data_IF_883931067825
#
_entry.id   IF_883931067825
#
_cell.length_a   1.000
_cell.length_b   1.000
_cell.length_c   1.000
_cell.angle_alpha   90.00
_cell.angle_beta   90.00
_cell.angle_gamma   90.00
#
_symmetry.space_group_name_H-M   'P 1'
#
loop_
_entity.id
_entity.type
_entity.pdbx_description
1 polymer ?
#
# COMPACT_ATOMS: atom_id res chain seq x y z
N UNK A 1 18.46 -7.58 -26.33
CA UNK A 1 19.35 -7.05 -26.01
C UNK A 1 19.12 -6.87 -24.03
N UNK A 2 19.98 -7.49 -23.18
CA UNK A 2 19.62 -7.52 -21.70
C UNK A 2 19.59 -5.71 -21.41
N UNK A 3 18.48 -5.15 -20.92
CA UNK A 3 18.27 -3.44 -20.78
C UNK A 3 18.88 -3.98 -19.03
N UNK A 4 20.38 -3.29 -18.79
CA UNK A 4 20.80 -3.35 -17.72
C UNK A 4 19.58 -2.03 -16.65
N UNK A 5 19.33 -1.62 -17.25
CA UNK A 5 19.15 -0.43 -15.94
C UNK A 5 17.45 -1.44 -15.86
N UNK A 6 16.27 -1.39 -17.15
CA UNK A 6 15.37 -2.23 -16.32
C UNK A 6 15.38 -3.33 -15.65
N UNK A 7 16.33 -4.11 -15.62
CA UNK A 7 16.73 -5.33 -14.68
C UNK A 7 17.02 -4.91 -13.48
N UNK A 8 17.41 -3.61 -13.45
CA UNK A 8 17.80 -2.81 -12.13
C UNK A 8 16.86 -2.72 -11.43
N UNK A 9 15.89 -1.66 -12.41
CA UNK A 9 14.56 -1.15 -11.84
C UNK A 9 13.39 -2.52 -11.32
N UNK A 10 13.29 -3.42 -12.04
CA UNK A 10 12.59 -4.50 -11.58
C UNK A 10 12.93 -5.33 -10.18
N UNK A 11 14.12 -5.27 -10.42
CA UNK A 11 14.22 -5.70 -9.44
C UNK A 11 14.10 -5.05 -7.79
N UNK A 12 14.30 -3.69 -8.04
CA UNK A 12 13.83 -2.59 -7.18
C UNK A 12 12.27 -3.08 -6.81
N UNK A 13 11.54 -2.69 -7.61
CA UNK A 13 10.04 -2.90 -8.00
C UNK A 13 9.73 -4.91 -7.02
N UNK A 14 9.83 -5.42 -7.49
CA UNK A 14 10.12 -6.92 -7.07
C UNK A 14 10.62 -6.86 -5.67
N UNK A 15 11.74 -6.19 -4.71
CA UNK A 15 12.03 -6.06 -3.17
C UNK A 15 11.18 -5.09 -2.79
N UNK A 16 10.93 -4.53 -3.41
CA UNK A 16 9.38 -3.00 -2.82
C UNK A 16 8.21 -3.94 -2.08
N UNK A 17 8.10 -4.40 -3.25
CA UNK A 17 6.54 -5.25 -3.55
C UNK A 17 6.44 -6.41 -2.63
N UNK A 18 7.65 -7.44 -2.41
CA UNK A 18 7.63 -8.22 -1.96
C UNK A 18 7.88 -7.42 -0.18
N UNK A 19 8.73 -7.40 0.17
CA UNK A 19 8.64 -6.48 1.67
C UNK A 19 7.23 -5.43 1.94
N UNK A 20 6.32 -4.59 1.35
CA UNK A 20 5.19 -4.30 1.69
C UNK A 20 4.05 -5.87 1.90
N UNK A 21 4.15 -6.54 0.67
CA UNK A 21 2.98 -7.78 1.26
C UNK A 21 3.93 -8.25 2.15
N UNK A 22 4.96 -8.58 3.02
CA UNK A 22 5.46 -8.99 4.37
C UNK A 22 4.86 -8.24 5.34
N UNK A 23 5.30 -6.98 5.18
CA UNK A 23 4.13 -6.07 6.45
C UNK A 23 2.82 -6.39 6.45
N UNK A 24 2.65 -6.09 4.82
CA UNK A 24 0.97 -6.18 5.24
C UNK A 24 0.38 -7.33 5.67
N UNK A 25 0.88 -8.28 5.79
CA UNK A 25 0.61 -9.96 6.35
C UNK A 25 0.69 -9.83 8.06
N UNK A 26 1.99 -9.76 8.19
CA UNK A 26 2.12 -9.01 9.39
C UNK A 26 1.27 -8.33 10.39
N UNK A 27 1.32 -7.19 9.84
CA UNK A 27 0.08 -6.44 10.25
C UNK A 27 -1.33 -6.80 10.62
N UNK A 28 -1.51 -7.61 9.30
CA UNK A 28 -3.15 -7.80 9.18
C UNK A 28 -3.17 -9.51 10.45
N UNK A 29 -1.77 -10.51 10.45
CA UNK A 29 -2.24 -11.24 11.70
C UNK A 29 -2.31 -10.65 13.08
N UNK A 30 -1.04 -9.31 13.32
CA UNK A 30 -1.21 -8.99 14.14
C UNK A 30 -2.65 -8.36 14.70
N UNK A 31 -3.17 -7.30 14.23
CA UNK A 31 -4.27 -7.03 13.88
C UNK A 31 -5.38 -7.96 14.61
N UNK A 32 -5.61 -9.35 13.48
CA UNK A 32 -6.73 -10.21 14.20
C UNK A 32 -6.48 -10.85 14.87
N UNK A 33 -5.46 -10.72 15.73
CA UNK A 33 -5.33 -11.57 17.00
C UNK A 33 -5.71 -10.22 17.97
N UNK A 34 -5.87 -9.45 17.77
CA UNK A 34 -6.21 -8.35 18.81
C UNK A 34 -7.47 -7.75 18.68
N UNK A 35 -8.59 -8.75 17.90
CA UNK A 35 -9.61 -8.58 17.59
C UNK A 35 -10.29 -7.33 16.81
N UNK A 36 -9.27 -7.02 15.74
CA UNK A 36 -9.40 -5.64 14.82
C UNK A 36 -9.61 -6.07 13.88
N UNK A 37 -10.94 -6.83 13.52
CA UNK A 37 -11.10 -7.38 11.60
C UNK A 37 -11.10 -6.91 10.83
N UNK A 38 -11.26 -5.82 10.92
CA UNK A 38 -11.62 -4.42 10.28
C UNK A 38 -10.21 -4.00 9.12
N UNK A 39 -9.43 -3.55 10.12
CA UNK A 39 -8.11 -3.31 10.01
C UNK A 39 -7.10 -4.48 9.23
N UNK A 40 -7.27 -5.52 9.98
CA UNK A 40 -7.13 -6.81 9.99
C UNK A 40 -7.39 -7.24 7.80
N UNK A 41 -8.50 -7.12 7.70
CA UNK A 41 -8.89 -7.53 6.28
C UNK A 41 -8.58 -6.23 5.40
N UNK A 42 -8.64 -5.10 5.84
CA UNK A 42 -7.72 -4.10 4.83
C UNK A 42 -6.81 -4.56 4.31
N UNK A 43 -5.48 -4.56 5.68
CA UNK A 43 -3.84 -5.18 4.70
C UNK A 43 -4.18 -6.46 4.35
N UNK A 44 -5.09 -7.50 4.74
CA UNK A 44 -5.54 -8.48 3.61
C UNK A 44 -5.48 -8.26 2.35
N UNK A 45 -5.94 -7.05 2.57
CA UNK A 45 -6.50 -6.63 0.59
C UNK A 45 -5.11 -6.04 -0.12
N UNK A 46 -4.53 -5.27 1.30
CA UNK A 46 -3.64 -5.15 0.61
C UNK A 46 -2.04 -5.25 -0.03
N UNK A 47 -1.97 -6.79 0.94
CA UNK A 47 -1.12 -7.95 0.60
C UNK A 47 -1.57 -8.55 -0.56
N UNK A 48 -2.63 -8.67 -1.37
CA UNK A 48 -3.41 -9.02 -1.94
C UNK A 48 -2.83 -8.22 -3.76
N UNK A 49 -2.64 -7.07 -3.41
CA UNK A 49 -2.19 -5.73 -4.37
C UNK A 49 -0.96 -5.81 -4.56
N UNK A 50 -0.29 -6.08 -3.40
CA UNK A 50 1.16 -6.49 -3.52
C UNK A 50 1.51 -7.35 -4.10
N UNK A 51 0.53 -8.62 -3.97
CA UNK A 51 0.80 -10.00 -4.70
C UNK A 51 0.93 -9.73 -6.44
N UNK A 52 -0.34 -8.85 -6.63
CA UNK A 52 -0.38 -9.05 -7.83
C UNK A 52 0.78 -8.12 -9.05
N UNK A 53 0.89 -7.28 -8.64
CA UNK A 53 2.22 -6.73 -8.81
C UNK A 53 3.91 -7.42 -8.98
N UNK A 54 3.55 -8.02 -7.73
CA UNK A 54 4.86 -9.03 -7.70
C UNK A 54 4.90 -10.05 -8.97
N UNK A 55 3.05 -10.28 -9.43
CA UNK A 55 3.25 -11.29 -10.64
C UNK A 55 3.37 -10.21 -11.90
N UNK A 56 2.98 -9.17 -12.45
CA UNK A 56 3.40 -8.22 -13.10
C UNK A 56 4.98 -7.96 -13.44
N UNK A 57 5.51 -7.97 -12.37
CA UNK A 57 7.12 -7.90 -11.96
C UNK A 57 8.01 -8.61 -12.34
N UNK A 58 7.32 -10.18 -11.77
CA UNK A 58 8.10 -11.04 -12.78
C UNK A 58 7.54 -11.34 -14.20
N UNK A 59 6.63 -11.17 -14.50
CA UNK A 59 6.05 -11.39 -15.90
C UNK A 59 7.15 -10.38 -16.95
N UNK A 60 7.26 -9.30 -16.75
CA UNK A 60 8.54 -8.43 -16.98
C UNK A 60 9.80 -8.51 -16.99
N UNK A 61 10.08 -9.52 -15.87
CA UNK A 61 11.12 -10.04 -15.99
C UNK A 61 11.67 -11.09 -16.24
N UNK A 62 10.77 -12.17 -17.29
CA UNK A 62 10.55 -13.48 -17.38
C UNK A 62 11.78 -13.85 -18.16
N UNK A 63 12.08 -12.64 -19.29
CA UNK A 63 13.69 -12.96 -20.03
C UNK A 63 14.93 -12.19 -19.32
N UNK A 64 14.40 -12.11 -18.01
CA UNK A 64 15.96 -11.36 -18.05
C UNK A 64 16.59 -11.62 -16.62
N UNK A 65 17.94 -12.23 -16.21
CA UNK A 65 18.47 -11.86 -14.81
C UNK A 65 18.44 -10.47 -14.32
N UNK A 66 17.73 -10.77 -12.85
CA UNK A 66 17.47 -9.87 -12.37
C UNK A 66 18.79 -9.98 -11.16
N UNK A 67 19.47 -8.37 -10.73
CA UNK A 67 20.40 -7.79 -9.70
C UNK A 67 20.05 -8.69 -8.73
N UNK A 68 21.07 -9.03 -7.91
CA UNK A 68 20.62 -9.00 -6.44
C UNK A 68 20.86 -7.38 -6.17
N UNK A 69 19.70 -7.25 -5.07
CA UNK A 69 19.82 -5.66 -4.13
C UNK A 69 19.94 -6.25 -2.72
N UNK A 70 20.63 -5.21 -1.67
CA UNK A 70 20.80 -5.20 -1.05
C UNK A 70 19.26 -4.51 -0.18
N UNK A 71 19.06 -5.09 1.34
CA UNK A 71 17.99 -5.31 1.84
C UNK A 71 17.85 -3.48 2.47
N UNK A 72 19.18 -2.63 2.31
CA UNK A 72 19.16 -0.83 2.44
C UNK A 72 18.49 0.00 1.24
N UNK A 73 18.79 -0.71 0.12
CA UNK A 73 18.00 0.02 -1.16
C UNK A 73 16.93 0.08 -1.36
N UNK A 74 16.01 -0.81 -0.23
CA UNK A 74 14.68 -0.76 -0.61
C UNK A 74 13.63 -0.74 0.96
N UNK A 75 14.11 -0.21 1.78
CA UNK A 75 13.75 -1.28 3.41
C UNK A 75 12.55 0.57 3.06
N UNK A 76 11.65 -0.34 3.94
CA UNK A 76 10.62 0.69 4.35
C UNK A 76 10.71 1.72 4.86
N UNK A 77 10.65 3.06 5.04
CA UNK A 77 10.71 3.84 6.62
C UNK A 77 10.98 3.60 8.02
N UNK A 78 11.09 2.75 9.03
CA UNK A 78 11.29 2.24 9.89
C UNK A 78 12.76 2.43 10.72
N UNK A 79 12.90 2.18 11.70
CA UNK A 79 13.85 2.37 12.87
C UNK A 79 14.87 0.97 12.67
N UNK A 80 16.05 1.42 12.06
CA UNK A 80 17.13 0.25 12.99
C UNK A 80 16.79 -0.34 14.26
N UNK A 81 17.05 -1.34 13.83
CA UNK A 81 17.52 -2.64 14.94
C UNK A 81 16.22 -3.39 15.45
N UNK A 82 16.16 -4.64 16.12
CA UNK A 82 15.54 -5.67 16.49
C UNK A 82 15.10 -5.66 18.03
N UNK A 83 15.55 -4.12 18.83
CA UNK A 83 15.01 -3.98 20.25
C UNK A 83 13.84 -3.31 20.16
N UNK A 84 13.03 -2.69 18.75
CA UNK A 84 12.36 -1.66 19.28
C UNK A 84 10.93 -2.55 19.15
N UNK A 85 10.58 -2.99 20.35
CA UNK A 85 9.05 -3.39 20.97
C UNK A 85 7.83 -2.47 20.71
N UNK A 86 8.05 -1.56 19.87
CA UNK A 86 7.23 -0.09 19.97
C UNK A 86 6.95 -0.25 18.36
N UNK A 87 7.17 -0.63 17.38
CA UNK A 87 6.71 -0.82 16.28
C UNK A 87 5.10 -1.95 16.18
N UNK A 88 5.68 -2.70 16.51
CA UNK A 88 4.24 -4.38 16.83
C UNK A 88 3.19 -3.57 17.65
N UNK A 89 3.66 -2.91 18.58
CA UNK A 89 2.81 -2.97 19.83
C UNK A 89 1.88 -0.80 19.72
N UNK A 90 2.38 -0.63 18.60
CA UNK A 90 2.05 0.93 18.16
C UNK A 90 0.79 0.46 17.13
N UNK A 91 1.08 -0.60 16.31
CA UNK A 91 0.28 -0.99 15.45
C UNK A 91 -0.70 -1.95 15.66
N UNK A 92 -0.89 -2.80 16.71
CA UNK A 92 -2.02 -3.16 16.66
C UNK A 92 -3.31 -2.60 17.30
N UNK A 93 -3.28 -1.61 17.79
CA UNK A 93 -4.04 -0.29 18.53
C UNK A 93 -4.59 0.49 17.45
N UNK A 94 -4.19 0.33 15.87
CA UNK A 94 -4.54 1.14 15.43
C UNK A 94 -6.04 1.32 14.32
N UNK A 95 -6.81 1.68 14.17
CA UNK A 95 -7.74 2.22 13.96
C UNK A 95 -8.12 1.75 12.27
N UNK A 96 -9.37 1.84 11.51
CA UNK A 96 -8.85 1.41 10.37
C UNK A 96 -8.89 2.27 9.74
N UNK A 97 -8.85 4.12 9.90
CA UNK A 97 -8.79 5.28 9.36
C UNK A 97 -7.28 5.21 9.44
N UNK A 98 -6.43 4.98 10.92
CA UNK A 98 -5.06 4.84 10.64
C UNK A 98 -4.35 4.08 10.08
N UNK A 99 -4.63 2.92 9.53
CA UNK A 99 -4.38 1.97 8.58
C UNK A 99 -4.42 2.11 7.47
N UNK A 100 -5.73 2.69 6.79
CA UNK A 100 -5.73 3.56 5.47
C UNK A 100 -4.77 4.62 5.38
N UNK A 101 -4.28 5.41 5.86
CA UNK A 101 -3.61 6.66 6.02
C UNK A 101 -1.88 5.89 6.31
N UNK A 102 -1.95 4.90 6.31
CA UNK A 102 -0.54 4.70 6.64
C UNK A 102 -0.13 3.58 5.12
N UNK A 103 -1.40 2.93 5.10
CA UNK A 103 -1.15 2.50 3.25
C UNK A 103 -1.32 3.44 2.45
N UNK A 104 -1.79 4.90 2.27
CA UNK A 104 -2.07 5.62 1.36
C UNK A 104 -0.79 6.25 1.64
N UNK A 105 -0.02 6.96 2.76
CA UNK A 105 1.49 7.03 2.22
C UNK A 105 2.35 6.06 1.83
N UNK A 106 2.21 5.19 1.65
CA UNK A 106 3.38 3.82 0.66
C UNK A 106 2.65 4.06 -0.76
N UNK A 107 1.47 3.79 -1.33
CA UNK A 107 0.88 4.33 -2.63
C UNK A 107 1.66 5.01 -2.91
N UNK A 108 1.39 6.85 -2.10
CA UNK A 108 2.25 7.84 -2.49
C UNK A 108 3.48 8.00 -2.96
N UNK A 109 4.06 7.50 -1.86
CA UNK A 109 5.54 7.51 -2.24
C UNK A 109 6.25 6.36 -3.39
N UNK A 110 5.41 4.96 -3.26
CA UNK A 110 6.02 3.94 -4.62
C UNK A 110 5.99 5.30 -5.79
N UNK A 111 4.24 5.68 -6.23
CA UNK A 111 4.14 6.41 -6.70
C UNK A 111 5.37 7.22 -7.40
N UNK A 112 5.61 8.02 -6.16
CA UNK A 112 6.48 8.96 -6.33
C UNK A 112 8.25 8.77 -6.71
N UNK A 113 8.12 7.31 -6.22
CA UNK A 113 9.22 6.43 -6.79
C UNK A 113 10.10 6.13 -8.18
N UNK A 114 8.44 5.81 -9.08
CA UNK A 114 7.81 5.11 -9.80
C UNK A 114 8.28 6.29 -11.14
N UNK A 115 7.84 7.46 -10.49
CA UNK A 115 7.83 8.57 -11.24
C UNK A 115 8.73 9.27 -11.67
N UNK A 116 10.08 9.35 -10.38
CA UNK A 116 11.06 9.64 -10.90
C UNK A 116 11.81 8.57 -11.59
N UNK A 117 12.02 7.58 -11.36
CA UNK A 117 12.63 6.53 -12.84
C UNK A 117 11.91 6.77 -14.01
N UNK A 118 10.63 6.86 -14.26
CA UNK A 118 10.01 7.43 -15.33
C UNK A 118 10.88 9.18 -15.93
N UNK A 119 10.84 9.46 -15.00
CA UNK A 119 11.48 11.04 -15.44
C UNK A 119 13.26 11.33 -16.03
N UNK A 120 13.73 10.97 -14.68
CA UNK A 120 15.36 10.53 -14.94
C UNK A 120 15.75 9.51 -15.89
N UNK A 121 15.36 8.32 -16.16
CA UNK A 121 15.51 7.13 -17.28
C UNK A 121 16.45 7.19 -18.15
N UNK A 122 17.46 7.37 -19.23
CA UNK A 122 17.83 7.39 -20.40
C UNK A 122 17.04 6.26 -20.90
N UNK A 123 16.83 5.06 -20.66
CA UNK A 123 16.07 3.97 -21.06
C UNK A 123 14.56 3.94 -21.78
N UNK A 124 14.45 3.58 -23.03
CA UNK A 124 12.89 4.09 -23.02
C UNK A 124 12.03 2.99 -22.73
N UNK A 125 12.39 1.43 -22.54
CA UNK A 125 11.71 1.00 -21.82
C UNK A 125 12.18 0.61 -20.42
N UNK A 126 12.32 1.06 -20.06
CA UNK A 126 12.33 1.58 -18.07
C UNK A 126 11.66 2.64 -18.41
N UNK A 127 11.31 4.13 -18.89
CA UNK A 127 10.55 5.09 -18.35
C UNK A 127 9.29 4.34 -18.62
N UNK A 128 8.64 3.48 -19.82
CA UNK A 128 8.15 2.95 -20.69
C UNK A 128 6.93 2.17 -18.77
N UNK A 129 7.90 1.58 -18.44
CA UNK A 129 7.44 0.54 -17.28
C UNK A 129 7.18 0.88 -16.29
N UNK A 130 8.22 2.23 -16.10
CA UNK A 130 8.14 2.90 -14.70
C UNK A 130 7.00 4.08 -14.78
N UNK A 131 6.36 4.05 -15.77
CA UNK A 131 5.20 5.30 -15.72
C UNK A 131 4.30 4.37 -15.68
N UNK A 132 3.97 3.42 -16.34
CA UNK A 132 2.88 2.58 -16.24
C UNK A 132 2.57 2.04 -14.66
N UNK A 133 3.76 1.74 -13.72
CA UNK A 133 3.42 1.50 -12.25
C UNK A 133 3.60 2.90 -11.24
N UNK A 134 4.17 3.90 -11.79
CA UNK A 134 3.73 5.51 -11.40
C UNK A 134 2.27 5.66 -11.67
N UNK A 135 1.29 5.04 -12.87
CA UNK A 135 -0.11 5.15 -12.72
C UNK A 135 -0.88 4.70 -12.35
N UNK A 136 -0.30 3.19 -11.85
CA UNK A 136 -0.63 2.04 -11.41
C UNK A 136 -1.16 2.51 -9.38
N UNK A 137 -0.30 3.06 -9.02
CA UNK A 137 0.13 3.54 -7.44
C UNK A 137 -0.40 4.94 -7.62
N UNK A 138 -1.00 5.52 -7.85
CA UNK A 138 -2.08 7.20 -8.73
C UNK A 138 -3.29 6.46 -8.02
N UNK A 139 -3.46 5.13 -8.64
CA UNK A 139 -5.23 4.51 -8.81
C UNK A 139 -5.37 3.71 -7.48
N UNK A 140 -4.63 3.86 -6.91
CA UNK A 140 -4.30 3.20 -5.36
C UNK A 140 -4.47 3.94 -4.57
N UNK A 141 -3.63 5.25 -4.63
CA UNK A 141 -4.25 6.61 -3.74
C UNK A 141 -5.27 7.13 -3.76
N UNK A 142 -5.72 6.76 -4.91
CA UNK A 142 -6.93 7.74 -5.27
C UNK A 142 -8.08 7.27 -4.71
N UNK A 143 -8.17 5.40 -4.76
CA UNK A 143 -8.80 4.57 -4.25
C UNK A 143 -8.97 4.94 -3.13
N UNK A 144 -7.64 4.93 -2.33
CA UNK A 144 -8.05 4.82 -0.83
C UNK A 144 -8.12 6.31 -0.45
N UNK A 145 -7.76 7.70 -0.74
CA UNK A 145 -8.07 8.91 -1.09
C UNK A 145 -9.94 9.02 -0.57
N UNK A 146 -10.37 8.21 -1.18
CA UNK A 146 -12.10 8.11 -1.39
C UNK A 146 -12.75 7.28 0.01
N UNK A 147 -11.61 5.65 -0.08
CA UNK A 147 -12.39 5.28 0.98
C UNK A 147 -12.37 6.10 2.59
N UNK A 148 -11.50 7.00 2.80
CA UNK A 148 -10.74 7.34 3.57
C UNK A 148 -11.80 8.50 3.99
N UNK A 149 -12.45 9.45 2.58
CA UNK A 149 -13.37 10.58 2.99
C UNK A 149 -14.87 9.76 3.02
N UNK A 150 -15.33 8.82 2.36
CA UNK A 150 -16.30 7.96 3.24
C UNK A 150 -16.46 7.46 4.57
N UNK A 151 -15.25 7.58 4.74
CA UNK A 151 -14.89 6.57 6.45
C UNK A 151 -15.22 7.83 7.24
N UNK A 152 -14.24 8.94 7.07
CA UNK A 152 -14.68 10.60 7.36
C UNK A 152 -15.65 10.87 7.45
N UNK A 153 -16.70 10.74 6.32
CA UNK A 153 -18.04 11.37 6.31
C UNK A 153 -18.86 11.49 7.39
N UNK A 154 -19.57 12.51 7.87
CA UNK A 154 -20.35 12.89 8.96
C UNK A 154 -21.55 11.73 8.67
N UNK A 155 -21.72 10.67 9.56
CA UNK A 155 -23.26 9.87 9.94
C UNK A 155 -24.23 10.87 10.00
N UNK A 156 -25.08 11.55 8.92
CA UNK A 156 -26.46 12.09 8.85
C UNK A 156 -27.45 10.88 9.79
N UNK A 157 -27.29 11.58 11.22
CA UNK A 157 -28.88 11.02 11.75
C UNK A 157 -29.61 11.58 11.26
N UNK A 158 -30.49 11.09 10.68
CA UNK A 158 -31.95 10.90 10.59
C UNK A 158 -31.95 10.75 11.96
N UNK A 159 -32.91 11.53 12.74
CA UNK A 159 -33.36 11.73 13.68
C UNK A 159 -34.82 11.43 12.92
N UNK A 160 -35.16 10.47 12.92
CA UNK A 160 -36.72 10.25 12.69
C UNK A 160 -37.42 10.81 13.63
N UNK A 161 -38.20 12.35 13.21
CA UNK A 161 -39.31 12.73 14.02
C UNK A 161 -40.63 11.85 14.39
N UNK A 162 -40.56 11.49 15.30
CA UNK A 162 -41.32 10.58 16.41
C UNK A 162 -41.37 10.99 17.28
N UNK A 163 -42.67 12.33 17.12
CA UNK A 163 -43.24 12.50 17.73
C UNK A 163 -44.30 13.14 17.61
N UNK A 164 -45.20 13.30 16.87
CA UNK A 164 -46.46 13.92 16.60
C UNK A 164 -47.50 13.30 17.73
N UNK A 165 -47.94 13.86 18.50
CA UNK A 165 -48.40 14.19 19.71
C UNK A 165 -50.27 14.42 19.12
N UNK A 166 -50.55 12.96 19.17
CA UNK A 166 -52.09 12.47 18.67
C UNK A 166 -52.85 13.38 20.16
N UNK A 167 -53.24 14.12 19.89
CA UNK A 167 -54.08 14.83 21.10
C UNK A 167 -55.44 14.09 20.61
N UNK A 168 -56.37 13.07 21.75
CA UNK A 168 -57.74 12.94 21.43
C UNK A 168 -58.56 14.07 21.61
N UNK A 169 -59.79 14.05 21.01
CA UNK A 169 -61.05 14.82 21.44
C UNK A 169 -62.38 14.03 22.22
#
# INVERSE_FOLDING_TARGET
MSHTELALFLAHSLALESEARERYLELSESLAAHHNGDAAAFFQRMAREAEQHLQEVAELAADQALPQLHPWEYAWPGPEAPESASYEALHYRMSLSEAMHLALGKERDAAAYYRHVASESPDTETRRVAAGFAAEEERHAAALEAMIAELDAPREYHRLDEDDPHLPA
#
